data_IF_710061751774
#
_entry.id   IF_710061751774
#
_cell.length_a   1.000
_cell.length_b   1.000
_cell.length_c   1.000
_cell.angle_alpha   90.00
_cell.angle_beta   90.00
_cell.angle_gamma   90.00
#
_symmetry.space_group_name_H-M   'P 1'
#
loop_
_entity.id
_entity.type
_entity.pdbx_description
1 polymer ?
#
# COMPACT_ATOMS: atom_id res chain seq x y z
N UNK A 1 4.36 -5.01 39.42
CA UNK A 1 3.59 -5.76 38.87
C UNK A 1 2.74 -4.72 38.00
N UNK A 2 3.25 -4.37 36.61
CA UNK A 2 2.04 -3.77 36.19
C UNK A 2 0.73 -4.16 35.36
N UNK A 3 -0.09 -4.09 35.68
CA UNK A 3 -1.48 -4.65 34.89
C UNK A 3 -1.53 -3.83 33.92
N UNK A 4 -1.47 -4.86 32.95
CA UNK A 4 -1.88 -4.97 31.45
C UNK A 4 -3.29 -3.92 31.21
N UNK A 5 -3.03 -2.83 30.32
CA UNK A 5 -4.26 -1.47 29.95
C UNK A 5 -4.99 -2.42 29.08
N UNK A 6 -6.29 -3.09 29.22
CA UNK A 6 -7.11 -3.85 28.53
C UNK A 6 -7.53 -2.85 27.29
N UNK A 7 -6.92 -3.27 25.94
CA UNK A 7 -7.33 -2.39 25.04
C UNK A 7 -9.07 -2.50 25.02
N UNK A 8 -9.61 -1.35 25.18
CA UNK A 8 -10.74 -1.14 24.97
C UNK A 8 -10.90 -1.35 23.80
N UNK A 9 -11.90 -2.74 23.55
CA UNK A 9 -12.67 -3.37 22.23
C UNK A 9 -13.63 -1.91 21.95
N UNK A 10 -13.32 -0.89 20.78
CA UNK A 10 -14.11 0.02 19.92
C UNK A 10 -15.23 -1.59 19.36
N UNK A 11 -16.11 -1.52 20.00
CA UNK A 11 -17.31 -1.30 19.06
C UNK A 11 -17.11 -0.84 17.73
N UNK A 12 -17.41 -1.59 16.47
CA UNK A 12 -17.46 -0.62 15.15
C UNK A 12 -19.27 -1.32 14.99
N UNK A 13 -20.23 -0.27 14.62
CA UNK A 13 -21.35 -0.30 14.13
C UNK A 13 -21.50 -0.05 12.71
N UNK A 14 -22.55 -0.76 11.88
CA UNK A 14 -22.49 -0.24 10.30
C UNK A 14 -22.73 1.30 10.05
N UNK A 15 -24.08 1.47 11.33
CA UNK A 15 -23.96 3.70 11.20
C UNK A 15 -23.01 4.18 10.86
N UNK A 16 -21.76 3.86 11.75
CA UNK A 16 -20.76 4.41 11.60
C UNK A 16 -20.11 4.78 10.22
N UNK A 17 -20.33 3.85 9.62
CA UNK A 17 -19.82 3.32 7.92
C UNK A 17 -19.79 5.23 7.22
N UNK A 18 -18.72 5.30 7.03
CA UNK A 18 -18.28 6.39 5.75
C UNK A 18 -17.70 6.07 4.46
N UNK A 19 -18.82 6.48 3.61
CA UNK A 19 -18.54 6.09 1.73
C UNK A 19 -16.82 6.84 1.98
N UNK A 20 -15.84 6.35 0.90
CA UNK A 20 -14.39 6.50 0.79
C UNK A 20 -14.07 8.08 0.39
N UNK A 21 -13.45 9.65 0.66
CA UNK A 21 -13.43 10.57 -0.15
C UNK A 21 -13.17 10.61 -1.48
N UNK A 22 -12.10 9.42 -1.88
CA UNK A 22 -11.66 9.23 -2.93
C UNK A 22 -11.75 7.83 -3.21
N UNK A 23 -11.74 7.59 -4.38
CA UNK A 23 -11.56 6.20 -5.06
C UNK A 23 -10.20 5.78 -5.89
N UNK A 24 -10.37 4.71 -6.04
CA UNK A 24 -9.14 4.29 -7.22
C UNK A 24 -9.50 3.10 -8.21
N UNK A 25 -10.07 3.31 -8.91
CA UNK A 25 -10.68 2.70 -10.07
C UNK A 25 -9.57 1.84 -10.74
N UNK A 26 -8.17 2.44 -10.71
CA UNK A 26 -7.39 1.86 -11.35
C UNK A 26 -5.68 1.70 -10.70
N UNK A 27 -5.18 0.26 -10.41
CA UNK A 27 -4.09 0.31 -10.37
C UNK A 27 -3.19 -0.55 -10.77
N UNK A 28 -1.85 -0.16 -10.83
CA UNK A 28 -0.62 -0.66 -11.81
C UNK A 28 0.51 -0.96 -10.81
N UNK A 29 0.66 -2.21 -10.56
CA UNK A 29 1.97 -2.64 -9.54
C UNK A 29 3.03 -3.27 -10.41
N UNK A 30 4.20 -2.53 -10.55
CA UNK A 30 5.30 -3.46 -11.29
C UNK A 30 5.78 -3.58 -9.99
N UNK A 31 6.34 -4.92 -9.76
CA UNK A 31 7.39 -5.50 -9.18
C UNK A 31 8.79 -5.88 -9.57
N UNK A 32 9.78 -5.04 -8.78
CA UNK A 32 11.23 -5.61 -9.30
C UNK A 32 12.24 -6.34 -8.28
N UNK A 33 12.02 -7.69 -8.36
CA UNK A 33 12.88 -8.40 -7.43
C UNK A 33 14.22 -8.09 -7.42
N UNK A 34 14.86 -7.38 -6.88
CA UNK A 34 16.27 -7.33 -6.95
C UNK A 34 17.34 -8.55 -6.67
N UNK A 35 16.68 -9.04 -4.85
CA UNK A 35 17.25 -10.46 -4.22
C UNK A 35 16.38 -10.41 -3.75
N UNK A 36 16.03 -11.54 -2.46
CA UNK A 36 15.88 -12.13 -1.48
C UNK A 36 15.35 -11.24 -0.15
N UNK A 37 16.64 -9.69 -0.56
CA UNK A 37 16.26 -9.17 0.68
C UNK A 37 16.19 -7.36 -0.09
N UNK A 38 15.80 -7.59 -1.05
CA UNK A 38 15.36 -6.09 -1.48
C UNK A 38 14.00 -6.17 -3.13
N UNK A 39 13.11 -5.72 -2.24
CA UNK A 39 12.00 -5.41 -3.49
C UNK A 39 11.63 -3.61 -3.53
N UNK A 40 11.70 -3.84 -4.80
CA UNK A 40 11.10 -2.55 -5.14
C UNK A 40 9.55 -2.77 -5.85
N UNK A 41 8.54 -1.64 -5.62
CA UNK A 41 7.54 -2.08 -6.07
C UNK A 41 6.79 -0.07 -6.33
N UNK A 42 6.81 -0.06 -7.75
CA UNK A 42 6.10 1.06 -8.13
C UNK A 42 4.41 1.07 -8.57
N UNK A 43 3.86 1.65 -7.95
CA UNK A 43 2.60 1.63 -7.58
C UNK A 43 2.12 2.41 -8.51
N UNK A 44 1.40 2.58 -9.40
CA UNK A 44 0.52 3.95 -9.94
C UNK A 44 -1.20 3.96 -9.77
N UNK A 45 -1.16 4.84 -9.14
CA UNK A 45 -2.49 4.66 -8.71
C UNK A 45 -3.27 5.90 -9.53
N UNK A 46 -4.64 5.05 -10.61
CA UNK A 46 -6.02 6.73 -10.90
C UNK A 46 -6.27 7.33 -9.55
N UNK A 47 -6.37 7.95 -8.97
CA UNK A 47 -7.15 8.11 -7.79
C UNK A 47 -8.11 9.49 -8.32
N UNK A 48 -9.81 8.92 -8.14
CA UNK A 48 -10.73 10.03 -8.26
C UNK A 48 -11.55 10.46 -7.20
N UNK A 49 -11.96 11.95 -7.21
CA UNK A 49 -12.46 12.10 -5.86
C UNK A 49 -14.17 11.75 -5.80
N UNK A 50 -14.36 11.02 -5.13
CA UNK A 50 -16.10 10.73 -4.58
C UNK A 50 -16.51 11.98 -4.59
N UNK A 51 -17.89 12.31 -5.54
CA UNK A 51 -18.69 13.34 -5.50
C UNK A 51 -19.16 14.15 -4.22
N UNK A 52 -19.40 13.27 -3.35
CA UNK A 52 -20.54 13.16 -2.31
C UNK A 52 -19.25 13.62 -0.76
N UNK A 53 -18.18 13.80 -1.28
CA UNK A 53 -17.05 13.51 0.36
C UNK A 53 -15.74 14.12 -0.39
N UNK A 54 -15.36 16.15 -1.19
CA UNK A 54 -14.72 16.36 -2.12
C UNK A 54 -13.09 16.94 -1.32
N UNK A 55 -13.53 17.33 0.27
CA UNK A 55 -12.40 18.50 0.53
C UNK A 55 -11.70 17.94 1.27
N UNK A 56 -11.12 16.54 1.75
CA UNK A 56 -10.35 16.33 2.72
C UNK A 56 -8.99 15.61 1.83
N UNK A 57 -7.86 15.81 2.45
CA UNK A 57 -6.63 15.06 1.81
C UNK A 57 -7.21 13.89 1.56
N UNK A 58 -6.39 13.13 0.44
CA UNK A 58 -6.18 11.47 0.47
C UNK A 58 -5.02 11.26 1.33
N UNK A 59 -5.72 9.70 2.04
CA UNK A 59 -4.66 9.56 2.76
C UNK A 59 -4.55 7.88 2.46
N UNK A 60 -3.35 7.30 2.55
CA UNK A 60 -3.27 6.02 1.52
C UNK A 60 -2.56 5.61 2.91
N UNK A 61 -2.88 4.06 3.27
CA UNK A 61 -2.35 3.64 4.78
C UNK A 61 -0.68 2.72 4.21
N UNK A 62 -0.33 2.80 5.12
CA UNK A 62 1.27 1.98 4.19
C UNK A 62 2.26 1.72 5.47
N UNK A 63 2.41 0.27 5.74
CA UNK A 63 3.37 0.11 6.98
C UNK A 63 4.43 0.84 6.84
N UNK A 64 4.88 2.21 7.25
CA UNK A 64 5.75 3.07 7.88
C UNK A 64 7.23 2.20 8.29
N UNK A 65 7.26 1.04 9.48
CA UNK A 65 8.02 0.88 10.24
C UNK A 65 8.98 -0.24 9.17
N UNK A 66 8.20 -0.61 8.05
CA UNK A 66 8.67 -1.86 7.06
C UNK A 66 9.10 -1.40 5.82
N UNK A 67 8.03 -0.49 5.09
CA UNK A 67 8.47 0.34 3.81
C UNK A 67 9.33 1.31 3.92
N UNK A 68 9.99 1.50 3.09
CA UNK A 68 10.91 2.76 2.52
C UNK A 68 10.04 3.26 1.32
N UNK A 69 10.27 4.56 1.95
CA UNK A 69 9.08 5.25 0.30
C UNK A 69 10.59 6.00 0.02
N UNK A 70 10.38 5.65 -1.50
CA UNK A 70 11.46 6.36 -1.99
C UNK A 70 11.29 7.78 -2.76
N UNK A 71 10.30 7.22 -3.56
CA UNK A 71 9.57 9.23 -4.54
C UNK A 71 8.08 8.54 -4.30
N UNK A 72 7.60 9.72 -4.34
CA UNK A 72 6.49 10.08 -5.30
C UNK A 72 6.20 11.08 -6.08
N UNK A 73 5.48 10.81 -7.39
CA UNK A 73 5.09 11.61 -8.06
C UNK A 73 3.57 11.80 -8.19
N UNK A 74 2.87 13.03 -8.78
CA UNK A 74 1.56 13.56 -8.76
C UNK A 74 1.97 14.02 -10.43
N UNK A 75 0.82 13.46 -11.46
CA UNK A 75 0.96 13.78 -12.48
C UNK A 75 1.62 14.05 -13.34
N UNK A 76 2.82 13.20 -13.12
CA UNK A 76 4.51 12.91 -13.55
C UNK A 76 5.58 14.04 -13.38
N UNK A 77 4.73 14.32 -12.15
CA UNK A 77 5.99 15.23 -11.27
C UNK A 77 6.46 15.09 -10.08
N UNK A 78 7.51 15.11 -9.87
CA UNK A 78 7.87 14.49 -8.55
C UNK A 78 7.58 15.71 -7.14
N UNK A 79 7.19 15.02 -6.58
CA UNK A 79 7.17 15.99 -5.13
C UNK A 79 8.01 15.89 -4.23
N UNK A 80 7.99 16.61 -3.25
CA UNK A 80 9.14 16.00 -1.86
C UNK A 80 8.41 14.79 -0.87
N UNK A 81 9.44 14.08 -0.69
CA UNK A 81 9.09 12.77 0.32
C UNK A 81 8.23 13.41 1.77
N UNK A 82 6.91 12.99 1.48
CA UNK A 82 5.83 13.35 3.11
C UNK A 82 6.18 11.88 3.70
N UNK A 83 6.27 12.13 4.92
CA UNK A 83 6.86 11.62 5.98
C UNK A 83 5.40 10.94 6.63
N UNK A 84 5.42 9.19 6.66
CA UNK A 84 3.48 9.01 7.07
C UNK A 84 3.90 9.25 8.77
N UNK A 85 2.06 9.60 9.00
CA UNK A 85 2.11 9.83 10.33
C UNK A 85 1.27 8.65 10.64
N UNK A 86 1.78 8.06 11.49
CA UNK A 86 0.92 6.61 12.22
C UNK A 86 0.35 5.63 11.08
N UNK A 87 1.68 5.61 10.25
CA UNK A 87 1.14 4.50 9.07
C UNK A 87 0.00 4.92 7.59
N UNK A 88 0.44 6.15 8.27
CA UNK A 88 -0.90 7.29 7.21
C UNK A 88 0.06 8.44 6.32
N UNK A 89 0.00 7.71 5.44
CA UNK A 89 0.58 9.07 4.12
C UNK A 89 -0.40 9.97 3.75
N UNK A 90 -0.19 11.21 3.99
CA UNK A 90 -1.33 12.40 3.81
C UNK A 90 -0.51 13.53 2.30
N UNK A 91 -1.96 12.96 1.13
CA UNK A 91 -1.00 14.04 0.38
C UNK A 91 -2.17 15.00 0.10
N UNK A 92 -2.39 15.50 -0.97
CA UNK A 92 -3.11 17.06 -0.98
C UNK A 92 -4.57 16.51 -1.22
N UNK A 93 -5.52 17.38 -1.42
CA UNK A 93 -6.82 17.28 -1.87
C UNK A 93 -7.12 17.12 -3.38
N UNK A 94 -7.30 16.65 -4.23
CA UNK A 94 -7.64 16.42 -5.55
C UNK A 94 -9.15 16.74 -5.79
N UNK A 95 -8.86 17.52 -7.26
CA UNK A 95 -10.49 17.51 -7.29
C UNK A 95 -10.49 17.15 -8.56
N UNK A 96 -10.28 16.81 -9.38
CA UNK A 96 -9.86 15.78 -10.19
C UNK A 96 -9.46 14.65 -11.01
N UNK A 97 -9.73 13.78 -11.72
CA UNK A 97 -8.38 12.39 -11.27
C UNK A 97 -7.31 13.02 -11.50
N UNK A 98 -6.49 11.77 -11.14
CA UNK A 98 -5.21 12.42 -10.62
C UNK A 98 -4.16 11.22 -10.69
N UNK A 99 -3.60 10.94 -11.85
CA UNK A 99 -1.82 9.89 -11.58
C UNK A 99 -1.21 10.55 -10.22
N UNK A 100 -1.14 9.01 -9.52
CA UNK A 100 -0.05 9.19 -8.65
C UNK A 100 0.83 8.00 -8.69
N UNK A 101 1.96 8.33 -8.51
CA UNK A 101 3.05 7.25 -8.77
C UNK A 101 4.13 7.08 -7.29
N UNK A 102 3.90 6.05 -6.53
CA UNK A 102 4.38 5.98 -5.45
C UNK A 102 5.70 4.50 -5.77
N UNK A 103 6.69 4.94 -5.35
CA UNK A 103 7.97 3.76 -5.07
C UNK A 103 8.23 3.56 -3.91
N UNK A 104 8.09 2.07 -3.48
CA UNK A 104 8.33 1.87 -2.15
C UNK A 104 9.51 0.30 -2.67
N UNK A 105 10.27 0.60 -1.01
CA UNK A 105 11.27 -0.21 -1.61
C UNK A 105 11.50 -1.27 0.19
N UNK A 106 11.45 -2.29 0.17
CA UNK A 106 11.36 -3.02 1.79
C UNK A 106 12.18 -4.63 1.13
N UNK A 107 13.00 -5.17 2.71
CA UNK A 107 12.92 -6.48 2.71
C UNK A 107 12.09 -7.85 3.11
N UNK A 108 12.26 -8.51 2.20
CA UNK A 108 10.84 -9.56 2.66
C UNK A 108 11.19 -10.34 3.48
N UNK A 109 12.88 -10.72 4.30
CA UNK A 109 13.49 -11.68 4.86
C UNK A 109 12.98 -10.86 6.72
N UNK A 110 12.43 -9.65 6.42
CA UNK A 110 12.47 -8.81 7.69
C UNK A 110 10.78 -8.96 8.28
N UNK A 111 9.98 -9.57 7.37
CA UNK A 111 8.54 -9.46 7.22
C UNK A 111 8.15 -11.05 7.84
N UNK A 112 7.78 -10.35 9.05
CA UNK A 112 7.85 -11.40 9.98
C UNK A 112 5.93 -11.17 10.35
N UNK A 113 5.07 -10.70 10.27
CA UNK A 113 4.11 -10.49 9.98
C UNK A 113 3.09 -11.83 9.16
N UNK A 114 3.51 -12.46 8.06
CA UNK A 114 3.45 -13.07 7.22
C UNK A 114 1.87 -12.61 6.46
N UNK A 115 1.71 -11.09 6.26
CA UNK A 115 1.23 -9.75 5.31
C UNK A 115 2.01 -9.49 4.48
N UNK A 116 1.57 -9.23 3.20
CA UNK A 116 1.84 -8.67 2.30
C UNK A 116 2.86 -9.51 1.71
N UNK A 117 4.32 -9.87 1.36
CA UNK A 117 5.17 -9.83 0.42
C UNK A 117 6.32 -10.53 1.60
N UNK A 118 6.64 -12.07 2.07
CA UNK A 118 7.15 -12.53 2.90
C UNK A 118 8.34 -13.66 2.02
N UNK A 119 9.38 -13.54 3.17
CA UNK A 119 10.29 -15.24 2.39
C UNK A 119 9.48 -16.38 3.65
N UNK A 120 9.36 -17.31 2.93
CA UNK A 120 8.57 -18.89 3.58
C UNK A 120 9.56 -19.68 2.67
N UNK A 121 10.66 -20.48 3.23
CA UNK A 121 12.00 -21.45 3.35
C UNK A 121 11.80 -21.81 1.50
N UNK A 122 12.74 -19.85 1.13
CA UNK A 122 13.02 -20.10 -0.13
C UNK A 122 12.30 -19.13 -1.10
N UNK A 123 10.93 -19.58 -0.50
CA UNK A 123 10.09 -18.90 -1.65
C UNK A 123 9.36 -17.70 -1.14
N UNK A 124 9.72 -16.73 -1.93
CA UNK A 124 8.58 -15.28 -2.05
C UNK A 124 7.41 -15.39 -2.33
N UNK A 125 6.67 -15.01 -1.03
CA UNK A 125 5.36 -15.85 -1.31
C UNK A 125 4.15 -14.19 -0.37
N UNK A 126 3.13 -14.16 -1.22
CA UNK A 126 2.13 -13.28 -1.25
C UNK A 126 1.11 -13.28 -0.32
N UNK A 127 0.20 -12.89 0.78
CA UNK A 127 -0.91 -13.00 1.56
C UNK A 127 -1.11 -11.48 1.97
N UNK A 128 -2.07 -11.07 0.84
CA UNK A 128 -3.47 -10.12 1.07
C UNK A 128 -4.37 -10.11 1.69
N UNK A 129 -5.00 -10.80 2.51
CA UNK A 129 -5.99 -10.33 3.32
C UNK A 129 -6.29 -9.18 3.87
N UNK A 130 -7.63 -8.65 3.80
CA UNK A 130 -7.58 -6.99 4.45
C UNK A 130 -6.97 -7.17 5.67
N UNK A 131 -6.04 -6.24 6.11
CA UNK A 131 -5.45 -5.06 6.06
C UNK A 131 -3.88 -5.24 5.56
N UNK A 132 -3.69 -6.44 4.55
CA UNK A 132 -1.90 -6.78 4.66
C UNK A 132 -1.62 -6.08 3.45
N UNK A 133 -2.10 -5.68 2.59
CA UNK A 133 -1.86 -4.63 1.23
C UNK A 133 -1.07 -3.72 1.70
N UNK A 134 -1.57 -2.99 2.39
CA UNK A 134 -0.23 -1.90 3.72
C UNK A 134 0.95 -2.21 3.49
N UNK A 135 1.25 -3.35 4.25
CA UNK A 135 2.76 -4.06 3.93
C UNK A 135 3.69 -4.12 2.19
N UNK A 136 2.76 -4.15 1.23
CA UNK A 136 3.44 -3.85 -0.01
C UNK A 136 3.76 -2.86 -0.31
N UNK A 137 3.04 -1.64 -0.59
CA UNK A 137 2.81 0.00 -0.71
C UNK A 137 1.32 0.96 -0.21
N UNK A 138 1.84 1.90 -0.57
CA UNK A 138 0.66 2.83 0.07
C UNK A 138 -0.54 2.66 -0.69
N UNK A 139 -1.82 2.25 0.32
CA UNK A 139 -2.74 2.22 -0.74
C UNK A 139 -3.97 2.86 0.15
N UNK A 140 -4.93 2.91 -0.28
CA UNK A 140 -6.40 2.73 0.82
C UNK A 140 -6.65 2.00 1.10
N UNK A 141 -6.08 1.10 1.73
CA UNK A 141 -6.33 -0.47 2.08
C UNK A 141 -7.65 -0.41 2.80
N UNK A 142 -8.73 -0.44 2.26
CA UNK A 142 -10.19 -0.84 2.59
C UNK A 142 -10.69 -1.85 2.41
N UNK A 143 -11.15 -2.70 2.10
CA UNK A 143 -12.32 -3.37 1.59
C UNK A 143 -13.53 -3.11 0.57
N UNK A 144 -13.87 -1.93 0.75
CA UNK A 144 -14.85 -1.31 0.11
C UNK A 144 -14.44 0.08 -1.39
N UNK A 145 -12.92 -0.09 -1.26
CA UNK A 145 -12.01 -0.12 -2.44
C UNK A 145 -12.05 -0.59 -3.33
N UNK A 146 -12.57 -0.82 -4.29
CA UNK A 146 -12.58 -1.79 -5.42
C UNK A 146 -11.97 -0.88 -6.95
N UNK A 147 -10.64 -1.65 -7.12
CA UNK A 147 -9.72 -1.20 -8.03
C UNK A 147 -9.69 -2.34 -9.03
N UNK A 148 -9.62 -2.06 -10.39
CA UNK A 148 -9.00 -3.11 -11.49
C UNK A 148 -7.78 -2.88 -11.43
N UNK A 149 -6.84 -4.33 -10.63
CA UNK A 149 -5.37 -4.09 -11.29
C UNK A 149 -4.76 -4.87 -12.30
N UNK A 150 -3.67 -4.53 -12.70
CA UNK A 150 -2.69 -4.91 -13.31
C UNK A 150 -1.34 -5.19 -12.62
N UNK A 151 -0.50 -6.33 -12.41
CA UNK A 151 0.64 -6.19 -11.73
C UNK A 151 1.28 -7.06 -12.89
N UNK A 152 2.68 -6.50 -13.14
CA UNK A 152 3.78 -7.16 -13.33
C UNK A 152 5.36 -7.18 -12.58
N UNK A 153 5.77 -8.75 -12.38
CA UNK A 153 6.75 -9.23 -11.75
C UNK A 153 8.29 -9.33 -12.93
N UNK A 154 9.23 -8.84 -12.63
CA UNK A 154 10.56 -8.74 -12.57
C UNK A 154 11.28 -9.59 -12.10
N UNK A 155 12.03 -10.32 -11.70
CA UNK A 155 13.27 -10.91 -11.30
C UNK A 155 14.21 -11.60 -12.38
N UNK A 156 15.47 -12.27 -11.33
CA UNK A 156 16.61 -13.00 -12.43
C UNK A 156 15.86 -14.24 -12.13
N UNK A 157 15.77 -14.85 -13.75
CA UNK A 157 15.15 -15.88 -13.86
C UNK A 157 16.26 -17.49 -13.04
N UNK A 158 17.57 -17.11 -13.31
CA UNK A 158 18.50 -17.95 -12.34
C UNK A 158 17.91 -18.14 -10.98
N UNK A 159 17.50 -17.20 -10.15
CA UNK A 159 16.89 -17.26 -8.69
C UNK A 159 15.42 -17.99 -8.92
N UNK A 160 14.74 -16.61 -9.42
CA UNK A 160 13.37 -17.27 -9.73
C UNK A 160 12.73 -17.85 -10.77
N UNK A 161 13.31 -19.43 -11.01
CA UNK A 161 12.97 -19.77 -12.31
C UNK A 161 11.02 -20.05 -12.42
N UNK A 162 10.32 -19.90 -11.36
CA UNK A 162 9.30 -19.98 -11.60
C UNK A 162 8.46 -18.17 -10.76
N UNK A 163 7.73 -17.77 -11.65
CA UNK A 163 6.69 -16.91 -11.61
C UNK A 163 5.69 -17.41 -11.68
N UNK A 164 4.33 -17.19 -10.38
CA UNK A 164 3.13 -17.33 -10.06
C UNK A 164 2.44 -16.24 -9.72
N UNK A 165 1.73 -15.60 -10.50
CA UNK A 165 0.65 -14.15 -10.53
C UNK A 165 -0.94 -14.31 -10.65
#
# INVERSE_FOLDING_TARGET
MSLSTIKKNNKVYLKDYTTPNYLIPKLKLDFTIESDQKIIVTNTLTVTPNTTQTESPLKLNGDASFLTLKSIKINNQPIAIKTPVNNILTLDTYKTETEIVIITEFNPNQNLALEGIYNSDHILCSQNEPQGFRRITYFMDRPDIMSCYTASITADPKQYPVLLA
#
